data_IF_350588066531
#
_entry.id   IF_350588066531
#
_cell.length_a   1.000
_cell.length_b   1.000
_cell.length_c   1.000
_cell.angle_alpha   90.00
_cell.angle_beta   90.00
_cell.angle_gamma   90.00
#
_symmetry.space_group_name_H-M   'P 1'
#
loop_
_entity.id
_entity.type
_entity.pdbx_description
1 polymer ?
#
# COMPACT_ATOMS: atom_id res chain seq x y z
N UNK A 1 17.10 -22.65 84.01
CA UNK A 1 15.99 -21.56 83.74
C UNK A 1 15.94 -21.91 82.21
N UNK A 2 14.23 -22.44 81.87
CA UNK A 2 14.29 -23.24 80.81
C UNK A 2 13.58 -22.09 79.53
N UNK A 3 13.59 -21.58 78.21
CA UNK A 3 13.04 -20.66 77.55
C UNK A 3 12.55 -22.12 76.39
N UNK A 4 11.26 -22.34 76.51
CA UNK A 4 10.66 -23.20 75.25
C UNK A 4 10.44 -21.74 73.87
N UNK A 5 11.48 -22.55 72.58
CA UNK A 5 10.37 -21.61 71.87
C UNK A 5 10.02 -22.63 70.78
N UNK A 6 8.90 -22.01 71.15
CA UNK A 6 7.16 -22.14 70.10
C UNK A 6 7.18 -22.34 69.10
N UNK A 7 7.38 -23.29 68.24
CA UNK A 7 8.03 -23.15 66.56
C UNK A 7 6.46 -23.36 65.68
N UNK A 8 5.48 -22.02 65.52
CA UNK A 8 4.47 -21.56 64.95
C UNK A 8 4.78 -22.03 63.42
N UNK A 9 4.64 -23.45 62.79
CA UNK A 9 4.67 -23.71 61.05
C UNK A 9 3.25 -23.18 60.90
N UNK A 10 3.83 -22.31 59.98
CA UNK A 10 2.91 -21.34 59.02
C UNK A 10 2.50 -22.03 58.00
N UNK A 11 1.55 -23.28 57.49
CA UNK A 11 1.39 -23.90 56.50
C UNK A 11 0.69 -22.71 55.31
N UNK A 12 1.48 -22.24 54.36
CA UNK A 12 0.77 -21.65 53.46
C UNK A 12 0.38 -22.25 52.03
N UNK A 13 -0.81 -23.15 52.34
CA UNK A 13 -1.41 -23.79 51.24
C UNK A 13 -1.68 -22.83 50.11
N UNK A 14 -1.38 -22.67 49.04
CA UNK A 14 -1.22 -22.11 48.00
C UNK A 14 -2.34 -22.94 47.11
N UNK A 15 -3.51 -21.62 46.65
CA UNK A 15 -4.61 -21.44 46.39
C UNK A 15 -4.33 -21.38 44.62
N UNK A 16 -4.08 -22.53 43.91
CA UNK A 16 -3.99 -22.57 42.24
C UNK A 16 -5.39 -22.29 42.25
N UNK A 17 -5.60 -20.86 41.64
CA UNK A 17 -6.89 -20.70 40.86
C UNK A 17 -6.70 -20.90 39.65
N UNK A 18 -7.69 -22.10 38.98
CA UNK A 18 -7.57 -22.38 37.86
C UNK A 18 -7.99 -21.10 36.76
N UNK A 19 -6.68 -20.41 36.20
CA UNK A 19 -7.23 -19.75 35.07
C UNK A 19 -8.27 -20.30 33.74
N UNK A 20 -9.36 -20.17 34.04
CA UNK A 20 -10.50 -20.38 33.32
C UNK A 20 -10.23 -18.87 32.01
N UNK A 21 -9.23 -19.63 30.97
CA UNK A 21 -9.18 -18.77 29.59
C UNK A 21 -10.64 -18.89 29.46
N UNK A 22 -11.29 -17.84 29.83
CA UNK A 22 -12.66 -17.23 28.81
C UNK A 22 -12.30 -17.12 27.24
N UNK A 23 -12.51 -18.35 26.95
CA UNK A 23 -13.31 -18.54 25.27
C UNK A 23 -13.56 -17.36 25.44
N UNK A 24 -13.64 -16.17 24.16
CA UNK A 24 -14.45 -15.57 23.77
C UNK A 24 -15.49 -16.37 22.79
N UNK A 25 -16.60 -16.49 23.84
CA UNK A 25 -17.83 -17.00 22.79
C UNK A 25 -18.40 -16.52 22.09
N UNK A 26 -17.94 -16.06 21.00
CA UNK A 26 -18.70 -15.40 20.16
C UNK A 26 -19.78 -15.42 20.42
N UNK A 27 -20.26 -14.41 20.10
CA UNK A 27 -21.68 -14.20 21.01
C UNK A 27 -22.38 -14.07 19.44
N UNK A 28 -23.48 -15.27 18.91
CA UNK A 28 -24.34 -16.08 18.50
C UNK A 28 -25.20 -14.89 17.88
N UNK A 29 -24.98 -13.95 17.22
CA UNK A 29 -26.27 -13.60 16.54
C UNK A 29 -27.29 -14.17 16.57
N UNK A 30 -28.05 -13.75 16.83
CA UNK A 30 -29.25 -14.06 16.75
C UNK A 30 -29.94 -14.93 15.30
N UNK A 31 -30.41 -15.87 15.35
CA UNK A 31 -30.90 -16.57 13.94
C UNK A 31 -31.94 -15.64 13.09
N UNK A 32 -31.21 -15.13 12.06
CA UNK A 32 -32.46 -14.60 11.06
C UNK A 32 -31.37 -13.61 9.86
N UNK A 33 -30.68 -13.04 11.16
CA UNK A 33 -30.49 -11.91 9.55
C UNK A 33 -28.68 -12.08 9.15
N UNK A 34 -28.19 -12.42 8.24
CA UNK A 34 -26.93 -12.81 7.92
C UNK A 34 -26.26 -11.42 7.98
N UNK A 35 -24.86 -11.33 8.85
CA UNK A 35 -24.06 -10.24 8.89
C UNK A 35 -23.98 -9.26 7.90
N UNK A 36 -24.37 -8.45 7.24
CA UNK A 36 -23.92 -7.45 6.32
C UNK A 36 -22.42 -6.88 6.75
N UNK A 37 -21.67 -7.74 5.85
CA UNK A 37 -19.92 -7.47 6.43
C UNK A 37 -19.86 -5.75 5.80
N UNK A 38 -19.74 -4.89 6.91
CA UNK A 38 -19.34 -3.80 6.89
C UNK A 38 -18.00 -4.11 6.68
N UNK A 39 -17.14 -3.42 6.16
CA UNK A 39 -15.64 -3.72 6.72
C UNK A 39 -15.89 -2.14 7.04
N UNK A 40 -15.85 -2.50 8.55
CA UNK A 40 -15.71 -1.44 9.11
C UNK A 40 -14.08 -0.66 9.14
N UNK A 41 -14.00 0.17 9.04
CA UNK A 41 -12.47 0.62 9.32
C UNK A 41 -11.38 -0.32 10.18
N UNK A 42 -11.06 -1.05 10.17
CA UNK A 42 -10.34 -2.15 10.89
C UNK A 42 -9.27 -2.02 10.14
N UNK A 43 -8.08 -2.99 10.85
CA UNK A 43 -7.09 -2.57 9.99
C UNK A 43 -7.16 -4.10 9.31
N UNK A 44 -7.88 -4.98 9.47
CA UNK A 44 -8.04 -6.04 8.84
C UNK A 44 -8.79 -6.55 7.46
N UNK A 45 -7.75 -6.62 6.43
CA UNK A 45 -8.12 -7.25 4.96
C UNK A 45 -9.12 -8.14 5.45
N UNK A 46 -10.33 -7.75 4.62
CA UNK A 46 -11.66 -8.77 4.28
C UNK A 46 -10.93 -10.31 3.93
N UNK A 47 -11.40 -11.47 4.79
CA UNK A 47 -11.30 -12.23 4.45
C UNK A 47 -11.94 -12.68 2.82
N UNK A 48 -10.60 -13.47 2.22
CA UNK A 48 -11.67 -13.88 1.27
C UNK A 48 -12.19 -15.33 1.53
N UNK A 49 -13.63 -15.29 1.95
CA UNK A 49 -14.19 -16.74 2.45
C UNK A 49 -14.73 -17.37 0.99
N UNK A 50 -13.88 -17.71 0.84
CA UNK A 50 -13.65 -19.65 0.00
C UNK A 50 -14.33 -20.44 1.14
N UNK A 51 -15.84 -20.54 1.35
CA UNK A 51 -16.85 -21.38 1.47
C UNK A 51 -16.44 -22.73 0.58
N UNK A 52 -15.47 -23.76 1.45
CA UNK A 52 -15.38 -25.05 0.98
C UNK A 52 -17.35 -25.75 0.38
N UNK A 53 -17.54 -26.26 -0.51
CA UNK A 53 -18.58 -26.55 -0.72
C UNK A 53 -18.19 -27.97 -0.03
N UNK A 54 -19.18 -28.01 1.10
CA UNK A 54 -19.35 -29.13 1.97
C UNK A 54 -20.60 -30.20 0.73
N UNK A 55 -20.30 -31.35 0.40
CA UNK A 55 -20.88 -32.22 0.19
C UNK A 55 -22.08 -32.92 1.12
N UNK A 56 -22.98 -31.60 1.04
CA UNK A 56 -24.16 -32.54 1.50
C UNK A 56 -25.30 -32.63 1.46
N UNK A 57 -25.56 -34.20 1.18
CA UNK A 57 -26.39 -35.21 0.84
C UNK A 57 -27.91 -34.37 0.78
N UNK A 58 -28.71 -34.60 -0.15
CA UNK A 58 -29.91 -35.05 -0.75
C UNK A 58 -31.24 -33.34 -0.41
N UNK A 59 -31.43 -33.35 -1.62
CA UNK A 59 -32.92 -33.25 -2.36
C UNK A 59 -33.97 -32.19 -1.54
N UNK A 60 -33.87 -30.42 -1.87
CA UNK A 60 -34.96 -29.93 -1.76
C UNK A 60 -34.43 -29.23 -3.31
N UNK A 61 -35.25 -28.97 -4.29
CA UNK A 61 -34.91 -27.87 -5.65
C UNK A 61 -35.04 -26.77 -4.68
N UNK A 62 -33.78 -26.31 -4.33
CA UNK A 62 -32.95 -25.16 -3.71
C UNK A 62 -33.22 -23.97 -4.96
N UNK A 63 -33.94 -22.91 -4.90
CA UNK A 63 -33.88 -21.68 -5.62
C UNK A 63 -32.63 -21.62 -6.15
N UNK A 64 -31.70 -21.19 -7.12
CA UNK A 64 -30.53 -20.78 -7.06
C UNK A 64 -30.45 -19.78 -6.00
N UNK A 65 -29.25 -19.98 -5.54
CA UNK A 65 -28.59 -19.01 -4.51
C UNK A 65 -28.60 -17.41 -5.34
N UNK A 66 -29.19 -16.71 -4.72
CA UNK A 66 -29.52 -15.04 -5.56
C UNK A 66 -27.68 -14.96 -5.11
N UNK A 67 -26.92 -14.38 -6.69
CA UNK A 67 -25.89 -14.29 -6.70
C UNK A 67 -25.67 -12.68 -5.33
N UNK A 68 -24.61 -13.34 -4.56
CA UNK A 68 -24.50 -12.19 -3.74
C UNK A 68 -23.87 -10.82 -4.36
N UNK A 69 -24.14 -9.81 -4.13
CA UNK A 69 -24.08 -8.62 -4.63
C UNK A 69 -22.57 -7.77 -3.55
N UNK A 70 -21.75 -7.92 -4.61
CA UNK A 70 -20.25 -7.61 -4.38
C UNK A 70 -20.29 -6.19 -3.83
N UNK A 71 -20.18 -6.06 -2.75
CA UNK A 71 -19.97 -4.41 -2.06
C UNK A 71 -18.79 -4.13 -1.20
N UNK A 72 -18.16 -3.27 -1.29
CA UNK A 72 -17.23 -3.17 -0.66
C UNK A 72 -17.17 -1.50 -0.61
N UNK A 73 -16.83 -1.08 1.10
CA UNK A 73 -16.62 0.23 1.81
C UNK A 73 -18.12 0.65 0.38
N UNK A 74 -18.85 0.50 0.64
CA UNK A 74 -20.82 0.99 0.03
C UNK A 74 -20.42 0.95 -1.41
N UNK A 75 -19.72 0.64 -1.67
CA UNK A 75 -19.20 0.48 -3.47
C UNK A 75 -19.66 -0.52 -3.81
N UNK A 76 -20.02 -0.56 -5.14
CA UNK A 76 -20.95 -1.82 -6.12
C UNK A 76 -19.25 -2.19 -6.77
N UNK A 77 -18.75 -3.70 -6.75
CA UNK A 77 -17.79 -3.80 -7.87
C UNK A 77 -17.90 -5.47 -8.37
N UNK A 78 -17.35 -5.55 -9.20
CA UNK A 78 -17.13 -6.65 -10.14
C UNK A 78 -15.88 -7.41 -9.71
N UNK A 79 -15.49 -8.68 -10.22
CA UNK A 79 -14.43 -9.39 -9.72
C UNK A 79 -13.61 -9.38 -11.21
N UNK A 80 -12.57 -9.43 -10.99
CA UNK A 80 -11.41 -9.76 -12.10
C UNK A 80 -10.37 -10.37 -11.24
N UNK A 81 -9.52 -10.54 -12.60
CA UNK A 81 -8.43 -11.70 -12.54
C UNK A 81 -7.28 -11.37 -13.58
N UNK A 82 -6.03 -11.07 -13.51
CA UNK A 82 -4.97 -11.27 -14.37
C UNK A 82 -3.57 -12.39 -14.00
N UNK A 83 -4.19 -13.53 -15.39
CA UNK A 83 -2.52 -14.19 -15.11
C UNK A 83 -1.77 -14.00 -16.28
N UNK A 84 -0.72 -13.87 -15.41
CA UNK A 84 0.64 -13.73 -16.48
C UNK A 84 1.61 -14.56 -16.12
N UNK A 85 2.44 -15.28 -17.26
CA UNK A 85 3.44 -16.42 -17.43
C UNK A 85 5.14 -15.40 -17.73
N UNK A 86 5.70 -15.78 -17.06
CA UNK A 86 7.17 -15.22 -17.28
C UNK A 86 7.55 -15.99 -18.44
N UNK A 87 8.12 -15.65 -19.36
CA UNK A 87 8.37 -16.30 -20.42
C UNK A 87 9.64 -17.16 -20.12
N UNK A 88 10.75 -16.80 -19.42
CA UNK A 88 11.64 -17.71 -19.45
C UNK A 88 11.86 -18.23 -18.52
N UNK A 89 11.31 -18.72 -17.41
CA UNK A 89 11.06 -19.42 -15.91
C UNK A 89 9.87 -20.19 -15.88
N UNK A 90 9.08 -20.02 -16.50
CA UNK A 90 7.29 -20.77 -16.90
C UNK A 90 6.72 -20.12 -15.52
N UNK A 91 7.06 -19.25 -14.56
CA UNK A 91 6.23 -18.84 -13.33
C UNK A 91 5.19 -18.21 -13.50
N UNK A 92 3.65 -18.84 -13.10
CA UNK A 92 2.56 -18.38 -13.04
C UNK A 92 2.26 -17.29 -12.22
N UNK A 93 2.00 -16.41 -12.52
CA UNK A 93 1.65 -14.87 -11.38
C UNK A 93 -0.17 -15.00 -11.37
N UNK A 94 -0.89 -15.38 -10.74
CA UNK A 94 -2.35 -14.77 -10.84
C UNK A 94 -2.63 -13.77 -9.90
N UNK A 95 -2.88 -12.58 -10.24
CA UNK A 95 -4.12 -11.56 -9.65
C UNK A 95 -5.52 -11.28 -9.30
N UNK A 96 -5.79 -11.25 -8.13
CA UNK A 96 -7.38 -11.70 -8.25
C UNK A 96 -8.05 -10.31 -7.21
N UNK A 97 -9.03 -9.74 -8.08
CA UNK A 97 -9.02 -8.26 -7.35
C UNK A 97 -10.50 -8.03 -7.60
N UNK A 98 -11.07 -7.03 -6.97
CA UNK A 98 -12.22 -6.38 -7.60
C UNK A 98 -11.95 -4.87 -8.05
N UNK A 99 -12.67 -4.00 -8.33
CA UNK A 99 -13.03 -3.41 -9.75
C UNK A 99 -14.30 -2.90 -9.68
N UNK A 100 -14.27 -1.15 -9.24
CA UNK A 100 -15.78 -0.29 -9.16
C UNK A 100 -16.76 -0.88 -10.80
N UNK A 101 -17.62 -1.06 -10.11
CA UNK A 101 -18.44 -1.23 -11.38
C UNK A 101 -19.14 0.05 -12.35
N UNK A 102 -19.40 1.23 -11.34
CA UNK A 102 -19.48 2.83 -11.68
C UNK A 102 -18.45 3.00 -11.74
N UNK A 103 -17.51 4.68 -12.71
CA UNK A 103 -16.56 4.86 -12.18
C UNK A 103 -16.55 6.04 -11.04
N UNK A 104 -15.65 6.13 -10.48
CA UNK A 104 -15.39 7.09 -9.51
C UNK A 104 -13.82 7.12 -9.42
N UNK A 105 -13.96 8.61 -9.21
CA UNK A 105 -12.63 9.32 -9.93
C UNK A 105 -11.45 9.26 -8.90
N UNK A 106 -10.52 8.51 -8.58
CA UNK A 106 -9.69 8.21 -7.72
C UNK A 106 -8.99 9.86 -6.78
N UNK A 107 -8.64 10.17 -5.25
CA UNK A 107 -7.96 11.37 -4.89
C UNK A 107 -7.08 11.65 -5.94
N UNK A 108 -7.01 12.94 -6.30
CA UNK A 108 -6.27 13.25 -7.20
C UNK A 108 -4.44 13.73 -7.01
N UNK A 109 -4.63 13.30 -5.35
CA UNK A 109 -3.37 13.91 -4.21
C UNK A 109 -2.23 13.29 -4.35
N UNK A 110 -2.97 11.92 -4.49
CA UNK A 110 -2.16 10.04 -3.94
C UNK A 110 -1.49 9.85 -5.29
N UNK A 111 -0.47 9.75 -5.15
CA UNK A 111 0.93 9.55 -6.70
C UNK A 111 0.80 8.15 -7.02
N UNK A 112 -0.19 7.35 -6.44
CA UNK A 112 -0.10 5.52 -6.74
C UNK A 112 -1.59 5.29 -6.82
N UNK A 113 -1.88 4.96 -8.14
CA UNK A 113 -3.29 4.94 -8.29
C UNK A 113 -3.10 3.37 -9.36
N UNK A 114 -3.61 2.56 -9.05
CA UNK A 114 -3.90 1.37 -9.61
C UNK A 114 -5.17 1.46 -10.19
N UNK A 115 -4.95 0.61 -11.46
CA UNK A 115 -6.48 0.42 -12.41
C UNK A 115 -6.05 -0.81 -13.01
N UNK A 116 -6.82 -1.36 -13.96
CA UNK A 116 -7.08 -2.35 -14.07
C UNK A 116 -6.98 -2.11 -16.22
N UNK A 117 -5.92 -2.31 -16.23
CA UNK A 117 -5.71 -1.57 -18.06
C UNK A 117 -6.44 -3.11 -18.72
N UNK A 118 -7.73 -2.81 -19.35
CA UNK A 118 -8.51 -4.39 -20.11
C UNK A 118 -7.58 -4.60 -21.30
N UNK A 119 -7.00 -3.33 -22.03
CA UNK A 119 -6.50 -3.63 -23.27
C UNK A 119 -5.15 -4.15 -22.98
N UNK A 120 -4.49 -3.92 -21.93
CA UNK A 120 -3.21 -4.99 -21.77
C UNK A 120 -3.53 -5.68 -20.61
N UNK A 121 -4.43 -5.80 -20.19
CA UNK A 121 -5.34 -7.21 -19.64
C UNK A 121 -4.07 -6.99 -18.66
N UNK A 122 -3.74 -6.07 -17.53
CA UNK A 122 -2.64 -6.29 -16.91
C UNK A 122 -2.95 -4.95 -15.47
N UNK A 123 -2.79 -5.14 -14.31
CA UNK A 123 -2.68 -4.21 -13.53
C UNK A 123 -1.36 -3.44 -13.34
N UNK A 124 -1.67 -1.53 -13.53
CA UNK A 124 -0.83 -0.76 -13.79
C UNK A 124 -1.00 0.36 -12.52
N UNK A 125 0.03 0.87 -12.26
CA UNK A 125 0.58 1.97 -11.73
C UNK A 125 0.09 3.42 -12.26
N UNK A 126 -0.32 3.98 -11.73
CA UNK A 126 -0.09 5.43 -12.39
C UNK A 126 -0.47 6.36 -11.65
N UNK A 127 0.42 7.83 -12.06
CA UNK A 127 0.39 8.55 -10.95
C UNK A 127 -1.20 9.62 -11.39
N UNK A 128 -1.50 9.89 -12.89
CA UNK A 128 -2.80 10.54 -12.81
C UNK A 128 -3.27 9.46 -14.28
N UNK A 129 -4.66 9.50 -14.15
CA UNK A 129 -5.06 9.33 -15.10
C UNK A 129 -5.74 10.18 -16.22
N UNK A 130 -5.38 9.93 -17.15
CA UNK A 130 -5.67 11.17 -18.72
C UNK A 130 -7.07 10.62 -18.98
N UNK A 131 -8.21 11.71 -19.39
CA UNK A 131 -9.12 11.48 -19.86
C UNK A 131 -9.47 10.30 -20.92
N UNK A 132 -8.76 10.25 -22.02
CA UNK A 132 -8.37 9.21 -22.99
C UNK A 132 -8.71 8.29 -22.61
N UNK A 133 -7.58 7.81 -22.27
CA UNK A 133 -7.29 6.39 -20.79
C UNK A 133 -8.16 5.79 -20.41
N UNK A 134 -9.28 6.67 -19.76
CA UNK A 134 -10.36 6.64 -18.69
C UNK A 134 -11.16 5.09 -19.09
N UNK A 135 -11.87 5.29 -20.43
CA UNK A 135 -12.49 4.20 -20.81
C UNK A 135 -11.66 2.70 -20.84
N UNK A 136 -10.54 2.28 -21.20
CA UNK A 136 -9.58 1.67 -20.96
C UNK A 136 -9.48 0.88 -19.65
N UNK A 137 -9.48 1.98 -18.33
CA UNK A 137 -8.90 1.70 -16.94
C UNK A 137 -10.11 1.52 -16.37
N UNK A 138 -10.18 0.23 -15.40
CA UNK A 138 -11.23 0.02 -14.56
C UNK A 138 -10.49 0.38 -12.95
N UNK A 139 -10.75 1.42 -12.25
CA UNK A 139 -10.67 1.74 -10.77
C UNK A 139 -10.48 0.30 -9.76
N UNK A 140 -9.29 0.00 -9.39
CA UNK A 140 -9.54 -1.21 -8.27
C UNK A 140 -9.87 -0.64 -7.31
N UNK A 141 -10.45 -1.38 -6.58
CA UNK A 141 -11.53 -1.48 -5.18
C UNK A 141 -12.41 -2.70 -4.46
N UNK A 142 -11.95 -2.60 -3.22
CA UNK A 142 -12.02 -4.30 -2.52
C UNK A 142 -10.39 -5.11 -2.43
N UNK A 143 -11.16 -6.39 -1.95
CA UNK A 143 -9.79 -6.95 -1.62
C UNK A 143 -8.94 -7.52 -2.99
N UNK A 144 -7.77 -7.94 -2.89
CA UNK A 144 -6.79 -7.91 -3.63
C UNK A 144 -5.98 -8.95 -2.82
N UNK A 145 -5.00 -9.94 -3.85
CA UNK A 145 -4.45 -11.17 -3.56
C UNK A 145 -3.69 -11.17 -4.97
N UNK A 146 -2.53 -11.46 -4.57
CA UNK A 146 -1.48 -11.61 -6.06
C UNK A 146 -0.67 -13.25 -5.11
N UNK A 147 -1.06 -14.31 -6.24
CA UNK A 147 -0.46 -15.54 -6.05
C UNK A 147 0.89 -15.50 -7.02
N UNK A 148 1.69 -16.68 -6.66
CA UNK A 148 2.84 -17.01 -7.64
C UNK A 148 2.87 -18.63 -7.15
N UNK A 149 2.81 -19.14 -8.30
CA UNK A 149 2.77 -20.90 -9.08
C UNK A 149 1.78 -21.10 -7.56
N UNK A 150 0.62 -20.40 -7.11
CA UNK A 150 -0.42 -20.92 -6.42
C UNK A 150 0.10 -20.25 -4.85
N UNK A 151 0.94 -20.03 -4.68
CA UNK A 151 1.27 -19.26 -3.59
C UNK A 151 1.25 -17.78 -3.02
N UNK A 152 0.46 -17.61 -2.16
CA UNK A 152 0.34 -16.24 -1.35
C UNK A 152 1.59 -15.02 -1.63
N UNK A 153 1.83 -14.38 -2.13
CA UNK A 153 2.44 -13.39 -2.13
C UNK A 153 2.73 -12.20 -2.01
N UNK A 154 1.64 -11.43 -2.19
CA UNK A 154 0.65 -10.01 -1.78
C UNK A 154 -0.64 -10.27 -1.45
N UNK A 155 -0.91 -9.89 -0.54
CA UNK A 155 -2.20 -9.40 -0.21
C UNK A 155 -2.83 -7.78 0.52
N UNK A 156 -3.78 -7.64 0.34
CA UNK A 156 -4.53 -5.88 0.47
C UNK A 156 -5.99 -5.98 0.14
N UNK A 157 -5.87 -4.40 0.22
CA UNK A 157 -7.44 -4.33 -0.27
C UNK A 157 -7.24 -2.58 -0.59
N UNK A 158 -8.19 -2.33 -1.88
CA UNK A 158 -8.24 -0.86 -2.71
C UNK A 158 -9.17 -0.02 -2.30
N UNK A 159 -8.97 1.36 -2.03
CA UNK A 159 -10.38 1.77 -2.23
C UNK A 159 -10.45 3.70 -3.05
N UNK A 160 -10.95 2.69 -4.16
CA UNK A 160 -11.03 3.84 -5.26
C UNK A 160 -9.44 3.86 -6.19
N UNK A 161 -9.22 3.09 -6.21
CA UNK A 161 -7.79 2.83 -6.95
C UNK A 161 -6.61 3.14 -6.17
N UNK A 162 -6.85 3.29 -5.21
CA UNK A 162 -5.74 3.23 -3.76
C UNK A 162 -5.17 2.74 -2.78
N UNK A 163 -4.12 2.36 -2.55
CA UNK A 163 -3.97 1.15 -1.30
C UNK A 163 -4.78 1.70 0.12
N UNK A 164 -5.15 0.69 0.57
CA UNK A 164 -6.20 0.50 1.98
C UNK A 164 -6.01 -0.44 2.83
N UNK A 165 -6.09 0.08 4.32
CA UNK A 165 -6.49 -1.20 5.49
C UNK A 165 -5.00 -1.68 5.27
N UNK A 166 -4.74 -2.89 5.72
CA UNK A 166 -3.36 -4.13 5.67
C UNK A 166 -2.78 -4.48 4.56
N UNK A 167 -1.21 -4.27 4.36
CA UNK A 167 -1.12 -4.98 3.43
C UNK A 167 0.30 -5.74 3.36
N UNK A 168 0.41 -6.83 3.42
CA UNK A 168 1.45 -8.05 3.54
C UNK A 168 1.74 -8.30 2.37
N UNK A 169 2.94 -8.63 2.62
CA UNK A 169 4.24 -9.57 1.72
C UNK A 169 5.11 -10.33 1.73
N UNK A 170 5.11 -11.34 1.25
CA UNK A 170 5.21 -12.43 1.94
C UNK A 170 6.71 -13.28 0.38
N UNK A 171 7.67 -13.88 0.85
CA UNK A 171 8.44 -14.83 0.48
C UNK A 171 8.09 -15.76 -0.45
N UNK A 172 8.81 -16.17 -1.40
CA UNK A 172 8.42 -17.79 -1.98
C UNK A 172 8.55 -19.10 -0.77
N UNK A 173 8.79 -18.76 0.41
CA UNK A 173 8.69 -19.76 1.54
C UNK A 173 7.46 -19.15 2.24
N UNK A 174 6.98 -18.03 2.13
CA UNK A 174 5.64 -17.76 2.99
C UNK A 174 6.13 -16.97 4.08
N UNK A 175 7.19 -16.67 4.15
CA UNK A 175 7.90 -15.63 5.46
C UNK A 175 7.17 -14.23 5.05
N UNK A 176 6.70 -13.97 6.19
CA UNK A 176 5.80 -12.26 5.59
C UNK A 176 7.22 -11.27 5.76
N UNK A 177 7.52 -10.51 5.39
CA UNK A 177 8.91 -10.05 5.11
C UNK A 177 8.49 -8.35 4.89
N UNK A 178 6.95 -8.22 4.57
CA UNK A 178 6.57 -6.64 4.72
C UNK A 178 5.25 -6.76 4.88
N UNK A 179 4.44 -5.46 6.22
CA UNK A 179 3.63 -5.03 6.26
C UNK A 179 3.29 -3.54 6.93
N UNK A 180 2.93 -3.47 6.13
CA UNK A 180 1.99 -1.71 5.99
C UNK A 180 0.54 -1.25 5.82
N UNK A 181 0.30 -0.28 6.84
CA UNK A 181 -1.03 -0.08 7.13
C UNK A 181 -1.48 1.46 6.09
N UNK A 182 -2.64 1.21 5.42
CA UNK A 182 -3.09 2.47 4.63
C UNK A 182 -4.13 2.58 4.90
N UNK A 183 -4.35 3.98 4.86
CA UNK A 183 -6.14 4.80 4.88
C UNK A 183 -6.60 5.71 3.56
N UNK A 184 -6.95 4.90 2.55
CA UNK A 184 -7.00 5.57 1.77
C UNK A 184 -5.88 6.54 0.89
N UNK A 185 -4.84 5.25 0.43
CA UNK A 185 -3.86 5.75 -0.04
C UNK A 185 -2.49 6.47 0.56
N UNK A 186 -2.67 6.51 1.98
CA UNK A 186 -1.70 7.52 2.86
C UNK A 186 -1.49 6.46 3.76
N UNK A 187 -0.34 6.33 4.27
CA UNK A 187 0.28 5.11 5.40
C UNK A 187 -0.54 5.89 7.00
N UNK A 188 -1.23 4.89 7.53
CA UNK A 188 -2.07 5.04 8.80
C UNK A 188 -2.48 5.87 9.81
N UNK A 189 -0.95 6.31 9.90
CA UNK A 189 -0.63 7.11 11.19
C UNK A 189 -0.30 8.15 10.24
N UNK A 190 0.05 8.52 9.10
CA UNK A 190 0.01 10.12 8.17
C UNK A 190 -0.20 11.07 9.59
N UNK A 191 0.76 12.24 9.51
CA UNK A 191 0.23 13.47 9.61
C UNK A 191 0.50 14.14 8.57
N UNK A 192 -1.37 14.45 8.08
CA UNK A 192 -1.63 15.35 6.91
C UNK A 192 -1.89 16.55 7.19
N UNK A 193 -0.89 17.27 6.58
CA UNK A 193 -1.37 18.94 6.86
C UNK A 193 -2.11 19.58 5.43
N UNK A 194 -2.55 20.49 5.39
CA UNK A 194 -3.58 21.36 4.84
C UNK A 194 -3.19 22.46 3.87
N UNK A 195 -3.59 23.21 3.09
CA UNK A 195 -3.40 24.40 2.84
C UNK A 195 -4.63 25.77 2.79
N UNK A 196 -5.91 24.32 3.26
CA UNK A 196 -7.17 24.96 3.83
C UNK A 196 -7.91 24.20 4.88
N UNK A 197 -8.60 25.40 5.28
CA UNK A 197 -9.61 25.02 6.70
C UNK A 197 -10.80 23.60 6.44
N UNK A 198 -10.77 23.42 4.95
CA UNK A 198 -11.89 22.48 4.46
C UNK A 198 -11.36 20.98 3.89
N UNK A 199 -9.54 20.87 4.38
CA UNK A 199 -8.96 19.98 4.22
C UNK A 199 -8.95 19.45 2.99
N UNK A 200 -8.96 19.79 1.84
CA UNK A 200 -9.54 19.64 0.23
C UNK A 200 -8.07 19.63 -0.39
N UNK A 201 -6.98 20.50 -0.16
CA UNK A 201 -6.03 20.71 -0.43
C UNK A 201 -4.93 20.21 0.67
N UNK A 202 -4.41 18.94 0.00
CA UNK A 202 -3.22 18.90 0.82
C UNK A 202 -2.09 19.69 0.85
N UNK A 203 -1.53 19.99 1.99
CA UNK A 203 0.66 20.30 1.71
C UNK A 203 1.61 19.47 2.01
N UNK A 204 1.18 18.60 3.02
CA UNK A 204 2.31 17.45 3.45
C UNK A 204 1.84 16.56 4.11
N UNK A 205 2.76 15.83 4.07
CA UNK A 205 2.24 13.89 4.76
C UNK A 205 3.36 13.53 4.84
N UNK A 206 3.35 14.22 6.60
CA UNK A 206 4.69 13.01 7.04
C UNK A 206 4.39 11.58 7.49
N UNK A 207 4.98 10.83 7.13
CA UNK A 207 4.31 9.35 7.86
C UNK A 207 4.97 9.06 8.73
N UNK A 208 4.01 8.61 9.88
CA UNK A 208 4.20 7.80 11.03
C UNK A 208 4.19 6.58 11.30
N UNK A 209 4.62 5.95 11.61
CA UNK A 209 4.18 4.63 12.33
C UNK A 209 5.05 4.44 13.75
N UNK A 210 4.65 4.07 14.66
CA UNK A 210 4.61 3.91 16.22
C UNK A 210 5.34 5.23 16.59
N UNK A 211 4.95 5.96 16.04
CA UNK A 211 5.16 7.45 16.69
C UNK A 211 6.70 7.68 16.22
N UNK A 212 7.26 7.14 15.08
CA UNK A 212 8.59 7.31 14.57
C UNK A 212 8.32 7.63 13.04
N UNK A 213 8.86 8.75 12.32
CA UNK A 213 8.73 9.05 10.77
C UNK A 213 9.18 7.50 10.28
N UNK A 214 8.04 7.05 9.70
CA UNK A 214 8.61 5.78 8.82
C UNK A 214 7.45 5.56 7.38
N UNK A 215 8.49 5.58 6.14
CA UNK A 215 7.44 5.88 5.11
C UNK A 215 7.40 6.63 3.74
N UNK A 216 6.97 6.51 3.15
CA UNK A 216 7.08 7.99 1.78
C UNK A 216 6.58 9.17 2.41
N UNK A 217 7.50 10.18 2.42
CA UNK A 217 6.98 11.90 2.62
C UNK A 217 6.53 12.34 1.50
N UNK A 218 5.69 13.28 1.22
CA UNK A 218 5.11 14.21 0.36
C UNK A 218 5.15 15.41 0.65
N UNK A 219 5.76 16.35 0.06
CA UNK A 219 5.25 17.79 0.11
C UNK A 219 4.46 18.47 -1.27
N UNK A 220 3.50 18.98 -1.19
CA UNK A 220 3.00 19.38 -2.29
C UNK A 220 2.79 21.38 -2.26
N UNK A 221 2.23 21.90 -3.74
CA UNK A 221 2.61 23.07 -3.93
C UNK A 221 0.85 23.17 -3.71
N UNK A 222 0.27 24.57 -3.89
CA UNK A 222 -1.10 24.87 -3.29
C UNK A 222 -2.20 24.41 -4.97
N UNK A 223 -1.19 24.09 -6.32
CA UNK A 223 -2.12 23.03 -7.51
C UNK A 223 -1.86 21.95 -7.10
N UNK A 224 -1.58 21.42 -6.04
CA UNK A 224 -1.37 19.78 -5.95
C UNK A 224 -0.11 18.98 -6.95
N UNK A 225 0.44 19.88 -6.98
CA UNK A 225 2.21 19.30 -8.05
C UNK A 225 2.54 19.02 -6.58
N UNK A 226 3.51 18.11 -6.88
CA UNK A 226 4.44 17.45 -5.72
C UNK A 226 5.67 18.00 -6.10
N UNK A 227 6.04 18.94 -4.65
CA UNK A 227 7.11 19.11 -4.52
C UNK A 227 8.66 18.50 -4.14
N UNK A 228 8.39 17.90 -2.99
CA UNK A 228 9.34 17.14 -2.57
C UNK A 228 8.72 15.98 -2.35
N UNK A 229 9.75 14.82 -2.68
CA UNK A 229 9.24 13.27 -2.15
C UNK A 229 10.40 12.33 -1.64
N UNK A 230 10.31 12.26 -0.34
CA UNK A 230 11.17 11.05 -0.06
C UNK A 230 10.92 9.46 0.64
N UNK A 231 11.81 9.15 1.15
CA UNK A 231 11.41 8.11 2.28
C UNK A 231 12.01 8.58 3.69
N UNK A 232 11.53 7.76 4.64
CA UNK A 232 12.16 7.79 6.00
C UNK A 232 12.26 6.55 6.60
N UNK A 233 13.00 6.25 7.07
CA UNK A 233 13.09 5.14 7.98
C UNK A 233 14.19 5.47 9.48
N UNK A 234 13.40 4.68 10.46
CA UNK A 234 13.53 5.26 12.29
C UNK A 234 13.73 6.61 12.42
N UNK A 235 12.99 7.75 12.19
CA UNK A 235 12.71 8.94 11.51
C UNK A 235 14.10 9.45 10.64
N UNK A 236 14.70 9.16 10.25
CA UNK A 236 16.00 9.57 9.19
C UNK A 236 15.37 9.89 8.10
N UNK A 237 16.18 10.54 6.78
CA UNK A 237 16.14 10.54 5.25
C UNK A 237 17.16 9.43 4.75
N UNK A 238 16.21 8.42 4.32
CA UNK A 238 16.84 7.31 3.97
C UNK A 238 17.29 7.39 2.08
N UNK A 239 17.50 6.68 1.41
CA UNK A 239 17.51 7.01 -0.22
C UNK A 239 17.56 7.79 -1.44
N UNK A 240 16.73 8.09 -2.09
CA UNK A 240 16.67 9.21 -2.56
C UNK A 240 15.54 10.33 -2.47
N UNK A 241 15.64 10.86 -2.51
CA UNK A 241 14.78 12.34 -2.54
C UNK A 241 15.07 13.57 -3.31
N UNK A 242 13.63 13.47 -3.82
CA UNK A 242 13.98 14.54 -5.19
C UNK A 242 12.97 15.59 -5.11
N UNK A 243 13.05 16.47 -5.23
CA UNK A 243 12.68 17.86 -5.14
C UNK A 243 11.77 18.38 -6.73
N UNK A 244 11.03 18.75 -7.11
CA UNK A 244 10.63 19.40 -8.33
C UNK A 244 10.18 20.84 -8.20
N UNK A 245 10.34 21.15 -9.56
CA UNK A 245 10.01 22.63 -9.74
C UNK A 245 8.18 23.24 -8.99
N UNK A 246 7.97 23.83 -8.75
CA UNK A 246 6.64 24.40 -8.31
C UNK A 246 5.59 24.60 -9.38
N UNK A 247 5.91 24.62 -10.62
CA UNK A 247 5.16 25.27 -11.87
C UNK A 247 5.39 24.34 -13.02
N UNK A 248 6.26 23.59 -13.01
CA UNK A 248 6.56 22.25 -13.85
C UNK A 248 6.23 21.14 -13.00
N UNK A 249 6.16 19.83 -13.52
CA UNK A 249 6.27 18.70 -13.42
C UNK A 249 7.82 17.89 -13.53
N UNK A 250 8.67 18.50 -13.82
CA UNK A 250 9.98 18.38 -14.07
C UNK A 250 10.77 18.24 -12.65
N UNK A 251 11.69 17.20 -12.84
CA UNK A 251 13.15 17.15 -11.46
C UNK A 251 13.43 18.15 -11.49
N UNK A 252 13.62 19.07 -10.44
CA UNK A 252 14.68 20.06 -9.45
C UNK A 252 15.85 19.54 -9.62
N UNK A 253 15.87 18.80 -8.10
CA UNK A 253 17.25 18.00 -7.53
C UNK A 253 16.92 16.21 -7.36
N UNK A 254 17.64 15.51 -7.57
CA UNK A 254 18.20 14.49 -7.03
C UNK A 254 18.90 14.43 -5.52
N UNK A 255 18.55 14.46 -4.84
CA UNK A 255 19.77 13.76 -3.34
C UNK A 255 19.75 12.35 -2.90
N UNK A 256 20.76 12.04 -2.87
CA UNK A 256 20.85 10.67 -2.41
C UNK A 256 21.46 10.86 -0.61
N UNK A 257 20.50 9.98 0.27
CA UNK A 257 21.11 10.00 1.86
C UNK A 257 21.30 8.57 1.77
N UNK A 258 21.94 8.24 2.88
CA UNK A 258 22.12 7.08 3.27
C UNK A 258 21.28 5.79 3.04
N UNK A 259 21.51 4.57 2.72
CA UNK A 259 19.81 3.70 2.93
C UNK A 259 20.38 3.07 4.38
N UNK A 260 21.19 3.50 5.22
CA UNK A 260 21.13 3.25 6.44
C UNK A 260 20.40 3.92 7.52
N UNK A 261 19.36 4.24 8.11
CA UNK A 261 18.71 4.93 9.24
C UNK A 261 19.66 5.76 10.35
N UNK A 262 20.54 4.89 10.70
CA UNK A 262 21.60 5.06 11.94
C UNK A 262 23.00 5.49 11.48
N UNK A 263 23.24 5.82 10.20
CA UNK A 263 24.06 6.29 9.45
C UNK A 263 24.26 7.58 10.01
N UNK A 264 24.76 8.53 10.70
CA UNK A 264 24.67 9.88 11.14
C UNK A 264 26.24 10.58 10.44
N UNK A 265 27.22 9.87 9.85
CA UNK A 265 28.29 10.13 9.20
C UNK A 265 28.53 10.74 8.27
N UNK A 266 27.55 9.76 6.62
CA UNK A 266 27.37 10.02 6.12
C UNK A 266 26.52 11.08 5.76
N UNK A 267 27.41 12.37 4.27
CA UNK A 267 26.87 13.30 4.11
C UNK A 267 26.11 12.79 2.97
N UNK A 268 24.81 13.80 2.92
CA UNK A 268 23.67 13.54 1.73
C UNK A 268 24.94 14.38 0.35
N UNK A 269 24.23 13.61 -0.66
CA UNK A 269 25.33 13.76 -2.23
C UNK A 269 24.16 13.85 -3.08
N UNK A 270 24.08 15.38 -3.59
CA UNK A 270 23.34 15.64 -4.63
C UNK A 270 23.32 15.13 -6.11
N UNK A 271 22.84 14.00 -6.35
CA UNK A 271 23.19 13.32 -7.51
C UNK A 271 23.31 13.90 -8.98
N UNK A 272 21.68 15.06 -9.00
CA UNK A 272 21.51 15.30 -10.11
C UNK A 272 20.70 16.59 -10.37
N UNK A 273 21.48 17.78 -10.47
CA UNK A 273 20.71 18.96 -10.64
C UNK A 273 19.92 19.36 -12.01
N UNK A 274 19.36 20.16 -12.10
CA UNK A 274 18.53 20.62 -13.31
C UNK A 274 17.75 21.69 -13.03
N UNK A 275 17.84 22.70 -14.39
CA UNK A 275 17.86 23.93 -14.33
C UNK A 275 16.13 24.27 -14.93
N UNK A 276 15.58 24.76 -14.86
CA UNK A 276 14.30 25.33 -15.15
C UNK A 276 13.78 24.91 -16.87
N UNK A 277 14.57 24.87 -17.34
CA UNK A 277 14.27 24.19 -19.20
C UNK A 277 15.04 22.96 -19.30
N UNK A 278 15.25 22.05 -18.08
CA UNK A 278 15.44 20.59 -17.96
C UNK A 278 17.05 20.39 -18.11
N UNK A 279 17.74 21.16 -18.40
CA UNK A 279 18.82 21.39 -18.61
C UNK A 279 19.61 20.55 -17.61
N UNK A 280 20.18 19.29 -17.54
CA UNK A 280 21.43 19.43 -16.22
C UNK A 280 22.23 20.02 -15.72
N UNK A 281 22.43 20.36 -14.81
CA UNK A 281 23.73 21.46 -14.01
C UNK A 281 24.54 20.95 -13.18
N UNK A 282 24.42 19.77 -12.30
CA UNK A 282 25.41 19.06 -11.59
C UNK A 282 24.90 17.31 -11.67
N UNK A 283 26.37 16.75 -11.56
CA UNK A 283 26.09 15.39 -11.57
C UNK A 283 27.02 14.84 -10.62
N UNK A 284 26.11 13.89 -9.18
CA UNK A 284 27.61 13.30 -8.56
C UNK A 284 28.19 14.37 -7.49
N UNK A 285 27.39 15.18 -7.11
CA UNK A 285 27.96 16.75 -6.57
C UNK A 285 28.77 17.44 -7.74
N UNK A 286 29.39 17.50 -8.93
CA UNK A 286 30.26 18.43 -9.50
C UNK A 286 29.17 18.97 -10.51
N UNK A 287 29.76 20.36 -10.48
CA UNK A 287 29.70 21.03 -12.04
C UNK A 287 29.52 20.98 -13.44
N UNK A 288 28.51 20.98 -13.97
CA UNK A 288 29.05 20.29 -15.52
C UNK A 288 29.18 21.41 -15.86
N UNK A 289 30.27 21.60 -16.74
CA UNK A 289 31.02 23.01 -17.36
C UNK A 289 29.95 22.96 -18.56
N UNK A 290 30.06 24.95 -18.52
CA UNK A 290 29.41 25.07 -19.84
C UNK A 290 30.04 25.11 -20.80
N UNK A 291 29.25 24.24 -22.06
CA UNK A 291 29.50 23.77 -22.97
C UNK A 291 29.82 22.11 -23.19
N UNK A 292 29.90 21.73 -22.38
CA UNK A 292 29.97 20.13 -22.51
C UNK A 292 28.50 19.86 -22.90
N UNK A 293 29.07 19.27 -24.20
CA UNK A 293 27.30 18.20 -25.14
C UNK A 293 27.31 17.22 -24.10
N UNK A 294 26.69 17.08 -23.61
CA UNK A 294 25.57 16.12 -23.04
C UNK A 294 25.20 15.33 -24.14
N UNK A 295 25.64 14.33 -24.04
CA UNK A 295 24.91 13.04 -24.07
C UNK A 295 23.76 12.93 -23.87
N UNK A 296 22.59 13.12 -24.69
CA UNK A 296 21.13 13.03 -24.15
C UNK A 296 20.81 11.74 -23.92
N UNK A 297 21.22 11.10 -22.38
CA UNK A 297 20.93 10.02 -22.30
C UNK A 297 19.20 9.95 -22.45
N UNK A 298 19.08 9.39 -24.01
CA UNK A 298 17.35 9.31 -24.05
C UNK A 298 17.33 8.46 -23.36
N UNK A 299 15.72 8.99 -22.86
CA UNK A 299 14.90 8.20 -21.75
C UNK A 299 14.77 6.90 -22.30
N UNK A 300 15.48 5.64 -21.34
CA UNK A 300 15.23 4.09 -22.46
C UNK A 300 13.87 4.18 -22.55
N UNK A 301 12.52 4.77 -22.46
CA UNK A 301 11.32 4.31 -22.85
C UNK A 301 11.19 5.15 -24.14
N UNK A 302 11.72 6.55 -24.34
CA UNK A 302 11.74 7.34 -25.59
C UNK A 302 12.70 6.29 -26.75
N UNK A 303 13.85 5.75 -26.31
CA UNK A 303 14.52 4.86 -27.25
C UNK A 303 12.97 3.29 -27.75
N UNK A 304 12.49 2.97 -26.94
CA UNK A 304 11.81 2.27 -27.30
C UNK A 304 10.51 2.34 -28.24
N UNK A 305 10.20 3.64 -27.91
CA UNK A 305 9.35 4.13 -29.09
C UNK A 305 9.83 4.56 -30.57
N UNK A 306 11.55 4.72 -30.86
CA UNK A 306 11.98 5.25 -31.91
C UNK A 306 12.08 3.47 -32.58
N UNK A 307 12.45 2.43 -31.55
CA UNK A 307 12.73 1.14 -32.65
C UNK A 307 11.38 0.67 -33.30
N UNK A 308 10.10 0.75 -32.88
CA UNK A 308 9.30 0.87 -33.74
C UNK A 308 8.57 1.35 -34.35
N UNK A 309 9.15 2.06 -35.38
CA UNK A 309 8.66 3.23 -36.84
C UNK A 309 9.13 2.58 -37.55
#
# INVERSE_FOLDING_TARGET
MKHLFSSILILLSAIVLPITSIAQTDTLLPSGKKPRYYIMETDTVPELMFIPDTLTTRHKKRKAPKKKKKTFYELKCKKGFVRTISGTSGNVTLEKFYYLKEWKDPNPYIPDIYVWDITKNQIIKVSKIEANKQPNYRVLHGPYVKELNGSVIETGAFYVGTKHARWEAYDKKFILYGKTKFYKGWPKEAKITYFDASRRKVKEVMPYEYGKLQGDYYLFSEKGNVLLKGRYEDGAKVGIWIDFFPDLPNRKRETKYTDDPFDTKTQPLVLKEWNEKGKLTIIDGKPIPEGSKQQEQEDPIKKRLKRKK
#
